data_IF_959009639963
#
_entry.id   IF_959009639963
#
_cell.length_a   1.000
_cell.length_b   1.000
_cell.length_c   1.000
_cell.angle_alpha   90.00
_cell.angle_beta   90.00
_cell.angle_gamma   90.00
#
_symmetry.space_group_name_H-M   'P 1'
#
loop_
_entity.id
_entity.type
_entity.pdbx_description
1 polymer ?
#
# COMPACT_ATOMS: atom_id res chain seq x y z
N UNK A 1 -29.08 -77.97 -7.02
CA UNK A 1 -29.85 -76.40 -6.67
C UNK A 1 -28.84 -75.31 -7.18
N UNK A 2 -28.49 -74.63 -8.07
CA UNK A 2 -27.45 -73.71 -8.53
C UNK A 2 -28.10 -72.10 -8.38
N UNK A 3 -28.01 -71.28 -7.23
CA UNK A 3 -28.41 -69.79 -7.26
C UNK A 3 -27.67 -69.37 -7.88
N UNK A 4 -28.50 -68.34 -8.91
CA UNK A 4 -27.47 -67.13 -9.80
C UNK A 4 -27.26 -66.15 -8.55
N UNK A 5 -25.79 -65.89 -9.07
CA UNK A 5 -25.38 -64.68 -8.44
C UNK A 5 -25.28 -63.22 -9.00
N UNK A 6 -26.57 -62.50 -8.70
CA UNK A 6 -26.78 -60.96 -8.96
C UNK A 6 -25.70 -60.08 -8.81
N UNK A 7 -24.95 -59.35 -9.98
CA UNK A 7 -23.95 -59.00 -10.20
C UNK A 7 -24.78 -57.49 -9.64
N UNK A 8 -24.82 -56.58 -8.54
CA UNK A 8 -25.10 -55.75 -8.65
C UNK A 8 -24.02 -54.39 -9.26
N UNK A 9 -24.76 -53.44 -10.25
CA UNK A 9 -23.57 -52.38 -10.98
C UNK A 9 -23.94 -51.40 -9.96
N UNK A 10 -22.79 -50.67 -9.72
CA UNK A 10 -22.96 -49.48 -8.78
C UNK A 10 -22.35 -48.34 -9.89
N UNK A 11 -23.44 -47.56 -10.57
CA UNK A 11 -23.30 -46.94 -11.11
C UNK A 11 -22.26 -45.41 -10.54
N UNK A 12 -21.35 -45.29 -11.19
CA UNK A 12 -20.86 -43.74 -10.29
C UNK A 12 -21.03 -42.63 -11.10
N UNK A 13 -22.34 -41.78 -10.30
CA UNK A 13 -22.44 -41.03 -11.10
C UNK A 13 -21.56 -39.42 -10.70
N UNK A 14 -20.89 -39.27 -11.98
CA UNK A 14 -19.78 -38.74 -11.83
C UNK A 14 -20.45 -36.94 -11.69
N UNK A 15 -20.65 -36.66 -10.67
CA UNK A 15 -21.28 -34.98 -10.68
C UNK A 15 -19.96 -34.02 -11.28
N UNK A 16 -20.41 -33.54 -12.70
CA UNK A 16 -19.62 -32.35 -12.93
C UNK A 16 -19.28 -31.01 -12.18
N UNK A 17 -17.93 -31.21 -12.01
CA UNK A 17 -17.62 -30.03 -10.96
C UNK A 17 -18.05 -28.47 -11.64
N UNK A 18 -19.43 -28.21 -11.13
CA UNK A 18 -19.35 -26.67 -12.02
C UNK A 18 -18.17 -25.94 -11.91
N UNK A 19 -17.65 -25.52 -12.99
CA UNK A 19 -16.84 -24.35 -12.78
C UNK A 19 -17.36 -23.34 -12.20
N UNK A 20 -17.09 -22.61 -10.86
CA UNK A 20 -17.86 -21.42 -10.14
C UNK A 20 -17.62 -20.41 -11.48
N UNK A 21 -19.07 -19.68 -11.96
CA UNK A 21 -19.12 -18.84 -12.76
C UNK A 21 -18.49 -17.55 -12.49
N UNK A 22 -16.85 -16.85 -13.05
CA UNK A 22 -16.61 -15.95 -12.65
C UNK A 22 -17.59 -14.61 -11.89
N UNK A 23 -17.47 -13.85 -11.36
CA UNK A 23 -17.96 -12.72 -11.01
C UNK A 23 -17.50 -11.28 -11.02
N UNK A 24 -18.00 -10.19 -10.43
CA UNK A 24 -16.99 -9.19 -9.91
C UNK A 24 -15.97 -8.84 -11.04
N UNK A 25 -14.87 -8.18 -10.32
CA UNK A 25 -14.04 -7.77 -11.37
C UNK A 25 -12.96 -8.87 -11.84
N UNK A 26 -13.44 -10.49 -11.28
CA UNK A 26 -12.38 -11.28 -12.26
C UNK A 26 -12.93 -11.51 -13.16
N UNK A 27 -14.58 -11.57 -13.81
CA UNK A 27 -15.25 -11.48 -14.61
C UNK A 27 -15.24 -10.02 -15.70
N UNK A 28 -14.95 -9.13 -15.18
CA UNK A 28 -14.74 -8.00 -15.73
C UNK A 28 -13.22 -7.87 -16.59
N UNK A 29 -11.97 -8.48 -15.64
CA UNK A 29 -11.15 -9.07 -15.88
C UNK A 29 -10.95 -9.43 -17.69
N UNK A 30 -11.90 -11.14 -17.73
CA UNK A 30 -11.52 -12.00 -18.55
C UNK A 30 -12.53 -11.23 -19.66
N UNK A 31 -13.25 -10.58 -19.88
CA UNK A 31 -14.41 -10.17 -20.81
C UNK A 31 -13.71 -9.06 -21.13
N UNK A 32 -12.66 -8.23 -20.76
CA UNK A 32 -12.12 -7.14 -20.99
C UNK A 32 -10.88 -6.70 -21.90
N UNK A 33 -9.80 -8.35 -21.39
CA UNK A 33 -8.44 -8.51 -21.41
C UNK A 33 -7.66 -7.26 -20.53
N UNK A 34 -8.35 -6.56 -19.90
CA UNK A 34 -7.75 -5.62 -18.96
C UNK A 34 -7.73 -5.81 -17.52
N UNK A 35 -6.66 -5.24 -17.01
CA UNK A 35 -6.49 -5.05 -15.69
C UNK A 35 -5.81 -3.23 -15.42
N UNK A 36 -6.62 -2.31 -14.45
CA UNK A 36 -5.73 -1.48 -14.50
C UNK A 36 -5.64 -1.14 -12.92
N UNK A 37 -4.23 -0.65 -12.89
CA UNK A 37 -3.56 -0.21 -11.39
C UNK A 37 -3.46 0.81 -11.17
N UNK A 38 -4.00 1.64 -10.35
CA UNK A 38 -3.94 3.19 -9.50
C UNK A 38 -2.40 3.27 -8.84
N UNK A 39 -2.12 4.24 -9.62
CA UNK A 39 -0.28 4.23 -8.75
C UNK A 39 -0.33 5.38 -8.57
N UNK A 40 0.42 6.29 -7.65
CA UNK A 40 0.83 7.06 -7.30
C UNK A 40 2.46 8.11 -7.72
N UNK A 41 2.41 9.19 -7.89
CA UNK A 41 3.22 9.56 -9.29
C UNK A 41 4.71 9.97 -8.29
N UNK A 42 4.54 9.93 -7.13
CA UNK A 42 5.68 10.60 -5.90
C UNK A 42 5.98 9.97 -4.65
N UNK A 43 5.64 8.47 -4.68
CA UNK A 43 5.05 7.31 -3.27
C UNK A 43 6.35 7.14 -3.26
N UNK A 44 7.78 7.27 -3.40
CA UNK A 44 8.94 6.55 -3.37
C UNK A 44 9.23 5.62 -1.98
N UNK A 45 9.58 4.61 -1.89
CA UNK A 45 9.51 3.82 -3.17
C UNK A 45 8.43 2.82 -3.10
N UNK A 46 7.28 3.00 -3.05
CA UNK A 46 6.42 2.05 -3.15
C UNK A 46 5.55 2.25 -4.45
N UNK A 47 5.15 3.67 -5.27
CA UNK A 47 4.57 3.42 -6.16
C UNK A 47 5.37 5.11 -6.61
N UNK A 48 5.92 5.50 -7.88
CA UNK A 48 6.17 6.59 -8.57
C UNK A 48 6.38 5.96 -10.05
N UNK A 49 6.97 7.33 -10.55
CA UNK A 49 7.23 7.37 -12.17
C UNK A 49 8.97 7.52 -12.44
N UNK A 50 9.47 6.15 -12.95
CA UNK A 50 10.64 6.34 -13.33
C UNK A 50 11.47 7.47 -14.33
N UNK A 51 12.29 7.52 -15.05
CA UNK A 51 12.57 8.49 -16.06
C UNK A 51 12.07 8.09 -17.58
N UNK A 52 11.43 6.81 -17.47
CA UNK A 52 11.02 6.84 -18.78
C UNK A 52 9.06 7.28 -18.67
N UNK A 53 8.40 7.75 -17.28
CA UNK A 53 7.42 7.61 -17.17
C UNK A 53 6.25 6.60 -16.71
N UNK A 54 7.19 5.25 -16.38
CA UNK A 54 6.35 4.37 -16.34
C UNK A 54 6.29 4.13 -14.70
N UNK A 55 5.14 3.67 -14.67
CA UNK A 55 4.95 3.28 -12.66
C UNK A 55 5.51 2.19 -12.26
N UNK A 56 6.59 2.60 -11.51
CA UNK A 56 7.57 1.40 -10.90
C UNK A 56 7.43 1.50 -8.88
N UNK A 57 7.94 0.81 -8.15
CA UNK A 57 7.89 0.55 -7.08
C UNK A 57 7.74 -0.70 -6.49
N UNK A 58 7.69 -0.81 -5.37
CA UNK A 58 7.59 -2.03 -3.99
C UNK A 58 6.30 -2.89 -4.52
N UNK A 59 4.65 -1.82 -4.30
CA UNK A 59 3.75 -1.58 -4.34
C UNK A 59 2.94 -2.43 -5.41
N UNK A 60 3.53 -1.81 -6.56
CA UNK A 60 3.88 -2.02 -8.36
C UNK A 60 4.00 -3.45 -8.40
N UNK A 61 5.49 -3.85 -7.93
CA UNK A 61 5.89 -4.96 -7.88
C UNK A 61 4.87 -6.50 -7.66
N UNK A 62 4.07 -6.18 -6.04
CA UNK A 62 3.32 -6.96 -5.86
C UNK A 62 2.08 -6.67 -6.54
N UNK A 63 1.71 -5.95 -6.84
CA UNK A 63 0.47 -5.88 -7.43
C UNK A 63 0.41 -6.58 -8.61
N UNK A 64 1.81 -6.48 -9.66
CA UNK A 64 2.22 -7.36 -10.91
C UNK A 64 1.90 -9.02 -10.25
N UNK A 65 2.43 -9.29 -9.37
CA UNK A 65 2.66 -10.47 -8.55
C UNK A 65 0.55 -11.09 -8.38
N UNK A 66 0.09 -10.22 -7.75
CA UNK A 66 -1.30 -10.24 -8.04
C UNK A 66 -2.03 -10.61 -9.14
N UNK A 67 -1.65 -9.45 -10.27
CA UNK A 67 -2.21 -9.82 -11.66
C UNK A 67 -1.81 -11.22 -12.48
N UNK A 68 -0.50 -11.78 -11.87
CA UNK A 68 -0.28 -13.23 -12.51
C UNK A 68 -0.91 -14.32 -12.20
N UNK A 69 -1.32 -14.09 -10.72
CA UNK A 69 -2.32 -14.82 -9.95
C UNK A 69 -3.92 -14.61 -10.54
N UNK A 70 -3.99 -13.29 -10.79
CA UNK A 70 -5.24 -13.39 -11.63
C UNK A 70 -5.37 -13.88 -13.03
N UNK A 71 -4.31 -13.76 -13.77
CA UNK A 71 -4.46 -14.12 -14.97
C UNK A 71 -4.59 -16.07 -15.11
N UNK A 72 -4.03 -16.53 -13.89
CA UNK A 72 -4.14 -17.84 -13.10
C UNK A 72 -5.32 -18.38 -13.33
N UNK A 73 -5.78 -17.74 -12.47
CA UNK A 73 -7.41 -17.76 -11.99
C UNK A 73 -8.42 -17.93 -13.04
N UNK A 74 -8.54 -16.79 -14.06
CA UNK A 74 -9.43 -16.48 -15.20
C UNK A 74 -9.04 -17.37 -16.29
N UNK A 75 -7.42 -18.15 -16.64
CA UNK A 75 -7.17 -19.25 -17.21
C UNK A 75 -7.28 -17.87 -18.66
N UNK A 76 -6.74 -16.82 -18.76
CA UNK A 76 -5.98 -15.70 -19.90
C UNK A 76 -4.66 -15.56 -19.60
N UNK A 77 -4.10 -15.57 -20.64
CA UNK A 77 -2.33 -14.92 -20.53
C UNK A 77 -2.63 -13.88 -20.85
N UNK A 78 -2.97 -13.22 -21.93
CA UNK A 78 -2.92 -11.63 -22.11
C UNK A 78 -3.52 -10.92 -21.92
N UNK A 79 -3.51 -11.16 -20.35
CA UNK A 79 -4.70 -9.37 -20.18
C UNK A 79 -3.74 -8.43 -19.97
N UNK A 80 -4.11 -7.26 -20.64
CA UNK A 80 -3.28 -6.24 -20.48
C UNK A 80 -3.32 -5.09 -19.20
N UNK A 81 -2.08 -4.84 -19.16
CA UNK A 81 -2.22 -3.97 -17.37
C UNK A 81 -2.05 -2.59 -18.09
N UNK A 82 -2.74 -1.87 -17.71
CA UNK A 82 -2.50 -0.27 -17.98
C UNK A 82 -2.53 0.37 -15.94
N UNK A 83 -2.19 1.16 -16.60
CA UNK A 83 -1.55 2.31 -14.91
C UNK A 83 -2.60 3.75 -15.21
N UNK A 84 -2.87 4.13 -14.21
CA UNK A 84 -3.57 5.28 -14.04
C UNK A 84 -3.29 5.87 -12.82
N UNK A 85 -2.57 7.24 -13.09
CA UNK A 85 -2.56 8.51 -11.90
C UNK A 85 -3.33 7.98 -10.87
N UNK A 86 -3.33 8.18 -9.43
CA UNK A 86 -4.20 8.02 -8.10
C UNK A 86 -3.50 9.21 -7.06
N UNK A 87 -4.02 9.85 -6.65
CA UNK A 87 -3.60 10.47 -5.41
C UNK A 87 -4.27 10.32 -4.31
N UNK A 88 -3.90 10.96 -2.96
CA UNK A 88 -4.47 10.21 -2.15
C UNK A 88 -5.76 10.71 -1.64
N UNK A 89 -6.30 11.81 -2.35
CA UNK A 89 -8.13 12.02 -2.60
C UNK A 89 -8.99 11.26 -3.06
N UNK A 90 -8.03 11.11 -4.39
CA UNK A 90 -8.97 10.27 -5.30
C UNK A 90 -9.21 8.79 -5.77
N UNK A 91 -8.14 8.41 -4.61
CA UNK A 91 -7.76 6.76 -5.02
C UNK A 91 -9.17 5.94 -4.78
N UNK A 92 -9.98 6.12 -3.42
CA UNK A 92 -10.92 5.70 -2.82
C UNK A 92 -12.16 5.66 -3.68
N UNK A 93 -12.74 6.77 -4.07
CA UNK A 93 -13.65 6.82 -5.38
C UNK A 93 -13.17 6.43 -6.81
N UNK A 94 -12.14 6.51 -6.49
CA UNK A 94 -12.09 5.63 -8.28
C UNK A 94 -12.22 4.26 -7.89
N UNK A 95 -11.75 3.87 -6.83
CA UNK A 95 -11.96 2.23 -6.71
C UNK A 95 -13.30 2.02 -6.25
N UNK A 96 -14.23 2.55 -5.92
CA UNK A 96 -15.28 2.30 -5.35
C UNK A 96 -16.49 2.37 -6.82
N UNK A 97 -15.98 3.46 -7.98
CA UNK A 97 -16.89 3.60 -8.80
C UNK A 97 -16.19 2.40 -9.99
N UNK A 98 -15.22 1.81 -9.67
CA UNK A 98 -14.90 0.65 -10.63
C UNK A 98 -13.68 1.03 -11.48
N UNK A 99 -13.09 2.33 -11.74
CA UNK A 99 -12.09 3.04 -12.66
C UNK A 99 -11.22 2.67 -12.61
N UNK A 100 -10.14 1.73 -11.08
CA UNK A 100 -9.50 1.17 -11.13
C UNK A 100 -10.01 -0.31 -10.31
N UNK A 101 -8.81 -1.31 -10.53
CA UNK A 101 -9.22 -2.88 -10.02
C UNK A 101 -8.25 -2.79 -9.00
N UNK A 102 -7.21 -2.45 -8.49
CA UNK A 102 -6.27 -1.97 -7.73
C UNK A 102 -5.86 -1.06 -7.68
N UNK A 103 -5.33 -1.03 -6.46
CA UNK A 103 -4.28 0.42 -6.06
C UNK A 103 -3.25 0.10 -5.35
N UNK A 104 -2.20 0.33 -5.97
CA UNK A 104 -0.78 -0.28 -5.88
C UNK A 104 0.23 0.52 -5.16
N UNK A 105 -0.25 0.81 -3.73
CA UNK A 105 0.45 2.42 -2.89
C UNK A 105 0.86 2.19 -1.42
N UNK A 106 1.27 2.99 -0.95
CA UNK A 106 1.63 3.47 0.90
C UNK A 106 -0.04 3.51 0.77
N UNK A 107 -0.92 2.31 0.93
CA UNK A 107 -2.28 2.82 1.60
C UNK A 107 -2.20 2.56 2.65
N UNK A 108 -2.55 3.10 3.81
CA UNK A 108 -2.86 2.61 5.33
C UNK A 108 -4.06 1.95 5.26
N UNK A 109 -3.82 0.94 5.56
CA UNK A 109 -5.05 0.18 5.96
C UNK A 109 -5.40 -0.08 7.06
N UNK A 110 -6.98 1.20 7.73
CA UNK A 110 -7.71 1.10 8.39
C UNK A 110 -9.14 0.58 8.49
N UNK A 111 -9.98 0.82 10.22
CA UNK A 111 -10.77 0.35 9.96
C UNK A 111 -12.38 1.53 8.94
N UNK A 112 -11.92 2.60 8.91
CA UNK A 112 -12.24 3.53 8.47
C UNK A 112 -11.98 3.38 6.77
N UNK A 113 -11.69 3.37 6.26
CA UNK A 113 -11.54 3.32 4.90
C UNK A 113 -11.97 1.03 4.70
N UNK A 114 -11.53 -0.07 5.59
CA UNK A 114 -12.41 -1.10 5.44
C UNK A 114 -14.02 -0.61 5.33
N UNK A 115 -14.65 0.53 5.14
CA UNK A 115 -16.38 0.07 5.77
C UNK A 115 -16.45 1.05 4.05
N UNK A 116 -15.01 1.22 3.23
CA UNK A 116 -15.66 1.45 1.80
C UNK A 116 -14.90 0.97 0.78
N UNK A 117 -13.35 0.11 0.94
CA UNK A 117 -12.85 -0.44 0.07
C UNK A 117 -12.39 -1.89 0.90
N UNK A 118 -11.93 -2.79 0.41
CA UNK A 118 -10.96 -3.63 0.38
C UNK A 118 -9.42 -3.18 0.28
N UNK A 119 -8.98 -4.79 1.29
CA UNK A 119 -7.35 -4.45 1.27
C UNK A 119 -6.84 -5.99 1.49
N UNK A 120 -5.77 -6.21 0.58
CA UNK A 120 -5.06 -7.47 1.17
C UNK A 120 -4.34 -7.56 2.44
N UNK A 121 -3.30 -8.56 2.41
CA UNK A 121 -2.56 -9.18 3.42
C UNK A 121 -1.76 -7.62 3.43
N UNK A 122 -1.57 -7.15 4.26
CA UNK A 122 -0.60 -6.02 4.78
C UNK A 122 0.97 -6.33 4.56
N UNK A 123 1.44 -5.63 3.58
CA UNK A 123 2.56 -5.81 3.17
C UNK A 123 3.83 -4.50 3.29
N UNK A 124 3.48 -3.29 3.99
CA UNK A 124 4.13 -2.75 5.56
C UNK A 124 3.80 -2.45 5.92
N UNK A 125 4.71 -1.73 6.92
CA UNK A 125 4.19 -1.08 8.12
C UNK A 125 5.02 0.13 8.45
N UNK A 126 4.46 1.00 9.17
CA UNK A 126 4.73 2.26 9.09
C UNK A 126 3.83 3.53 9.99
N UNK A 127 4.96 3.95 10.62
CA UNK A 127 4.43 4.96 12.00
C UNK A 127 3.99 6.41 11.37
N UNK A 128 3.19 7.22 12.10
CA UNK A 128 3.31 8.39 11.45
C UNK A 128 4.08 9.66 12.28
N UNK A 129 5.32 10.19 11.67
CA UNK A 129 6.13 10.94 12.43
C UNK A 129 6.29 12.38 11.13
N UNK A 130 6.70 13.55 11.85
CA UNK A 130 7.52 14.79 10.78
C UNK A 130 8.80 14.88 10.39
N UNK A 131 9.01 15.53 9.46
CA UNK A 131 10.19 15.95 9.52
C UNK A 131 10.60 17.28 9.73
N UNK A 132 11.35 18.12 10.03
CA UNK A 132 11.80 19.35 9.86
C UNK A 132 12.90 19.91 9.70
N UNK A 133 13.53 21.22 9.27
CA UNK A 133 14.87 21.91 9.23
C UNK A 133 15.62 21.25 10.65
N UNK A 134 16.63 20.88 10.74
CA UNK A 134 17.40 21.35 12.00
C UNK A 134 17.23 22.69 12.81
N UNK A 135 17.82 23.29 11.37
CA UNK A 135 17.87 25.34 12.07
C UNK A 135 16.45 25.68 12.47
N UNK A 136 15.21 24.69 12.58
CA UNK A 136 14.23 25.66 13.21
C UNK A 136 13.95 24.79 14.47
N UNK A 137 14.95 23.90 14.67
CA UNK A 137 15.27 23.37 16.41
C UNK A 137 13.93 22.75 16.85
N UNK A 138 12.92 22.39 15.82
CA UNK A 138 11.75 21.18 15.97
C UNK A 138 11.11 20.00 15.96
N UNK A 139 11.65 19.38 17.22
CA UNK A 139 12.30 17.88 17.68
C UNK A 139 11.00 16.92 17.87
N UNK A 140 9.51 17.44 18.40
CA UNK A 140 8.79 17.31 19.64
C UNK A 140 7.28 17.74 18.94
N UNK A 141 6.64 17.27 18.95
CA UNK A 141 5.22 17.45 19.03
C UNK A 141 4.39 18.56 19.12
N UNK A 142 5.12 19.09 20.43
CA UNK A 142 4.73 20.27 21.29
C UNK A 142 5.58 21.53 20.48
N UNK A 143 6.37 21.08 19.98
CA UNK A 143 7.60 22.15 18.93
C UNK A 143 6.83 22.94 17.83
N UNK A 144 5.39 21.86 17.49
CA UNK A 144 4.85 22.72 16.15
C UNK A 144 3.86 23.94 16.81
N UNK A 145 3.67 24.17 18.14
CA UNK A 145 2.63 25.41 18.36
C UNK A 145 2.85 26.17 17.78
N UNK A 146 1.49 26.76 16.92
CA UNK A 146 1.25 28.06 16.09
C UNK A 146 2.05 28.02 15.04
N UNK A 147 2.59 26.51 14.21
CA UNK A 147 3.26 26.71 13.24
C UNK A 147 2.52 26.33 11.82
N UNK A 148 3.10 26.59 10.72
CA UNK A 148 2.51 25.90 9.53
C UNK A 148 3.45 24.84 9.62
N UNK A 149 2.34 23.76 9.52
CA UNK A 149 2.80 21.73 9.30
C UNK A 149 1.66 21.69 7.95
N UNK A 150 2.84 21.02 7.29
CA UNK A 150 2.53 20.57 5.72
C UNK A 150 2.38 18.40 5.83
N UNK A 151 0.74 18.40 5.35
CA UNK A 151 0.60 16.95 5.36
C UNK A 151 -0.34 16.87 3.92
N UNK A 152 -0.35 15.44 2.90
CA UNK A 152 -0.86 15.21 2.23
C UNK A 152 -2.82 15.14 2.34
N UNK A 153 -2.90 15.67 1.35
CA UNK A 153 -4.11 15.79 1.03
C UNK A 153 -5.21 14.34 1.26
N UNK A 154 -6.24 14.28 2.02
CA UNK A 154 -6.83 12.49 1.76
C UNK A 154 -5.74 11.60 2.29
N UNK A 155 -4.92 12.10 3.29
CA UNK A 155 -3.97 11.16 4.14
C UNK A 155 -4.54 10.68 5.17
N UNK A 156 -4.29 9.66 5.56
CA UNK A 156 -4.39 9.68 7.25
C UNK A 156 -3.27 10.65 8.05
N UNK A 157 -2.17 10.66 7.82
CA UNK A 157 -1.03 11.88 8.20
C UNK A 157 -1.88 13.34 8.47
N UNK A 158 -2.52 13.52 7.25
CA UNK A 158 -3.63 14.94 7.54
C UNK A 158 -4.45 14.88 8.78
N UNK A 159 -4.90 13.75 9.14
CA UNK A 159 -6.18 13.34 10.03
C UNK A 159 -5.84 13.42 11.05
N UNK A 160 -4.61 12.74 11.46
CA UNK A 160 -4.08 12.45 12.74
C UNK A 160 -3.50 14.05 13.27
N UNK A 161 -2.19 14.50 12.06
CA UNK A 161 -2.03 15.80 12.27
C UNK A 161 -2.97 16.63 13.17
N UNK A 162 -4.81 16.74 12.52
CA UNK A 162 -5.71 17.51 12.69
C UNK A 162 -6.62 17.21 14.45
N UNK A 163 -5.87 16.03 14.31
CA UNK A 163 -6.24 15.16 15.92
C UNK A 163 -5.43 15.42 16.87
N UNK A 164 -4.35 15.63 16.90
CA UNK A 164 -3.14 15.79 17.72
C UNK A 164 -2.88 17.49 17.80
N UNK A 165 -3.54 18.04 17.25
CA UNK A 165 -3.48 19.82 17.07
C UNK A 165 -4.62 19.58 17.83
N UNK A 166 -5.69 18.87 17.54
CA UNK A 166 -7.01 19.70 18.65
C UNK A 166 -6.61 18.72 20.24
N UNK A 167 -6.47 17.71 20.38
CA UNK A 167 -6.07 17.36 21.54
C UNK A 167 -5.31 17.70 22.15
N UNK A 168 -4.11 18.24 22.04
CA UNK A 168 -3.58 19.18 22.55
C UNK A 168 -2.75 20.79 22.20
N UNK A 169 -4.11 21.30 21.97
CA UNK A 169 -4.39 22.90 21.19
C UNK A 169 -2.98 23.87 21.38
N UNK A 170 -2.35 22.70 20.24
CA UNK A 170 -0.95 23.23 19.25
C UNK A 170 -1.40 24.50 18.68
N UNK A 171 -2.23 24.97 18.38
CA UNK A 171 -2.98 26.30 17.28
C UNK A 171 -2.13 25.77 15.71
N UNK A 172 -1.49 24.65 15.19
CA UNK A 172 -0.89 24.29 14.11
C UNK A 172 -1.87 24.75 12.92
N UNK A 173 -1.39 25.66 12.06
CA UNK A 173 -1.93 25.91 10.54
C UNK A 173 -1.49 25.00 9.83
N UNK A 174 -2.55 23.71 9.48
CA UNK A 174 -2.46 22.68 8.60
C UNK A 174 -2.66 22.82 7.18
N UNK A 175 -1.36 22.82 6.16
CA UNK A 175 -1.32 23.17 4.99
C UNK A 175 -1.44 21.85 4.50
N UNK A 176 -2.15 21.54 2.95
CA UNK A 176 -2.27 21.05 2.25
C UNK A 176 -1.60 20.14 0.85
N UNK A 177 -1.28 19.50 0.51
CA UNK A 177 -0.39 19.30 -0.32
C UNK A 177 -0.75 18.28 -1.37
N UNK A 178 -0.41 18.39 -2.46
CA UNK A 178 -1.43 17.11 -3.25
C UNK A 178 -0.68 16.01 -3.46
N UNK A 179 0.78 15.88 -2.72
CA UNK A 179 1.38 14.85 -3.05
C UNK A 179 2.61 14.80 -2.53
N UNK A 180 3.65 13.77 -2.50
CA UNK A 180 4.94 13.73 -1.58
C UNK A 180 5.81 15.08 -2.33
N UNK A 181 5.65 14.85 -3.01
CA UNK A 181 6.97 16.09 -4.09
C UNK A 181 6.62 17.38 -3.69
N UNK A 182 5.18 17.70 -3.50
CA UNK A 182 4.87 19.45 -3.02
C UNK A 182 4.72 19.38 -1.77
N UNK A 183 4.55 18.38 -0.81
CA UNK A 183 4.69 18.63 0.77
C UNK A 183 6.70 18.66 1.08
N UNK A 184 6.81 17.87 0.53
CA UNK A 184 8.66 17.84 0.84
C UNK A 184 9.54 19.46 0.39
N UNK A 185 8.67 19.88 -0.68
CA UNK A 185 9.22 21.10 -1.42
C UNK A 185 8.62 22.48 -0.26
N UNK A 186 7.34 22.11 -0.29
CA UNK A 186 6.76 23.15 0.98
C UNK A 186 7.96 23.20 2.37
N UNK A 187 8.09 22.38 2.69
CA UNK A 187 9.35 21.95 3.97
C UNK A 187 10.81 22.74 3.69
N UNK A 188 11.19 22.05 2.35
CA UNK A 188 12.34 23.03 2.01
C UNK A 188 12.63 24.05 1.58
N UNK A 189 11.27 24.96 1.20
CA UNK A 189 11.32 25.94 1.10
C UNK A 189 11.08 27.19 2.24
N UNK A 190 10.52 26.16 3.03
CA UNK A 190 10.17 27.38 4.56
C UNK A 190 8.70 27.81 4.64
N UNK A 191 7.88 27.44 3.64
CA UNK A 191 6.51 27.26 3.71
C UNK A 191 6.09 26.60 4.81
N UNK A 192 6.47 25.11 4.99
CA UNK A 192 6.18 24.81 6.14
C UNK A 192 7.25 24.48 6.78
N UNK A 193 6.86 24.69 8.22
CA UNK A 193 8.08 24.60 9.10
C UNK A 193 8.48 22.67 9.47
N UNK A 194 7.07 21.88 9.18
CA UNK A 194 7.34 20.35 9.59
C UNK A 194 6.77 19.68 8.18
N UNK A 195 6.61 18.87 7.75
CA UNK A 195 6.10 17.92 7.21
C UNK A 195 5.87 16.34 7.89
N UNK A 196 4.54 16.14 8.22
CA UNK A 196 3.85 15.04 8.55
C UNK A 196 3.74 14.03 7.94
N UNK A 197 4.35 13.01 7.77
CA UNK A 197 4.10 11.61 7.27
C UNK A 197 4.50 10.79 7.41
N UNK A 198 4.42 8.84 6.84
CA UNK A 198 4.92 8.10 7.16
C UNK A 198 6.35 8.19 7.21
N UNK A 199 6.97 7.46 8.82
CA UNK A 199 8.23 7.70 9.10
C UNK A 199 9.47 6.97 7.75
N UNK A 200 9.40 5.98 7.23
CA UNK A 200 9.55 5.55 5.83
C UNK A 200 9.90 6.01 5.24
N UNK A 201 9.26 6.60 4.24
CA UNK A 201 8.55 8.07 3.49
C UNK A 201 9.49 9.34 3.70
N UNK A 202 9.10 9.89 4.97
CA UNK A 202 9.95 10.89 5.36
C UNK A 202 12.00 10.71 5.29
N UNK A 203 12.34 9.49 5.69
CA UNK A 203 13.27 9.21 5.58
C UNK A 203 13.75 9.38 4.09
N UNK A 204 13.11 8.51 3.27
CA UNK A 204 13.55 8.69 1.53
C UNK A 204 13.68 9.53 0.72
N UNK A 205 12.89 10.49 1.50
CA UNK A 205 12.19 12.54 1.08
C UNK A 205 13.66 12.97 1.61
N UNK A 206 14.34 13.15 2.77
CA UNK A 206 15.02 13.11 3.41
C UNK A 206 16.40 12.81 2.65
N UNK A 207 16.74 11.50 2.92
CA UNK A 207 17.89 11.02 1.84
C UNK A 207 18.01 11.57 0.08
N UNK A 208 16.88 11.83 -0.98
CA UNK A 208 16.63 12.25 -2.12
C UNK A 208 16.71 13.56 -1.81
N UNK A 209 16.93 14.60 -1.12
CA UNK A 209 17.31 15.91 -1.10
C UNK A 209 18.66 16.42 -0.93
N UNK A 210 18.51 17.74 -1.31
CA UNK A 210 20.25 18.44 -1.91
C UNK A 210 21.12 18.57 -0.57
N UNK A 211 20.40 18.60 0.53
CA UNK A 211 21.29 18.19 2.29
C UNK A 211 20.36 17.26 3.11
N UNK A 212 20.72 16.22 2.69
CA UNK A 212 20.09 15.20 3.85
C UNK A 212 20.27 15.85 4.92
N UNK A 213 21.68 16.40 5.40
CA UNK A 213 22.19 16.19 6.73
C UNK A 213 21.33 17.20 7.57
N UNK A 214 20.63 18.96 6.76
CA UNK A 214 19.93 19.73 7.27
C UNK A 214 18.51 19.10 8.13
N UNK A 215 17.61 17.97 7.76
CA UNK A 215 16.94 17.69 8.14
C UNK A 215 16.68 16.74 9.41
N UNK A 216 16.17 16.25 10.28
CA UNK A 216 15.80 15.61 11.18
C UNK A 216 13.84 15.31 10.98
N UNK A 217 14.00 13.44 11.57
CA UNK A 217 12.62 12.62 11.59
C UNK A 217 12.05 12.93 13.06
N UNK A 218 11.60 13.43 13.82
CA UNK A 218 10.86 13.47 15.02
C UNK A 218 11.18 11.71 15.96
N UNK A 219 11.56 11.93 16.73
CA UNK A 219 11.04 10.32 17.50
C UNK A 219 9.98 10.25 17.96
N UNK A 220 9.03 11.23 18.47
CA UNK A 220 7.76 11.25 18.85
C UNK A 220 6.92 11.28 17.59
N UNK A 221 5.85 10.15 17.70
CA UNK A 221 4.90 9.79 16.62
C UNK A 221 3.35 10.42 17.06
N UNK A 222 2.75 10.51 15.41
CA UNK A 222 1.84 10.49 16.01
C UNK A 222 0.39 9.28 15.95
N UNK A 223 1.33 8.24 15.53
CA UNK A 223 0.41 6.94 15.27
C UNK A 223 1.50 5.86 15.76
N UNK A 224 0.80 4.68 16.10
CA UNK A 224 1.37 3.73 16.11
C UNK A 224 1.82 3.02 14.64
N UNK A 225 2.75 2.10 14.51
CA UNK A 225 2.97 1.37 13.21
C UNK A 225 1.75 1.12 12.16
N UNK A 226 1.52 1.16 11.17
CA UNK A 226 0.16 1.26 10.68
C UNK A 226 0.04 0.24 9.79
N UNK A 227 -0.74 -0.92 9.16
CA UNK A 227 -0.39 -1.28 8.20
C UNK A 227 -1.08 -0.89 6.87
N UNK A 228 0.13 -1.21 5.90
CA UNK A 228 -0.28 -1.08 4.38
C UNK A 228 -0.93 -1.94 3.69
N UNK A 229 -1.93 -2.04 3.02
CA UNK A 229 -2.27 -2.93 2.14
C UNK A 229 -2.88 -2.26 0.49
N UNK A 230 -2.66 -3.44 -0.40
CA UNK A 230 -3.01 -3.14 -1.85
C UNK A 230 -4.52 -3.04 -1.64
N UNK A 231 -5.04 -1.56 -2.29
CA UNK A 231 -6.22 -1.35 -1.81
C UNK A 231 -6.93 -2.31 -3.46
N UNK A 232 -8.46 -2.55 -3.21
CA UNK A 232 -9.06 -3.56 -3.68
C UNK A 232 -10.99 -3.21 -3.62
N UNK A 233 -11.84 -3.22 -4.38
CA UNK A 233 -13.28 -3.39 -4.20
C UNK A 233 -13.93 -4.08 -2.99
N UNK A 234 -14.46 -3.12 -2.13
CA UNK A 234 -15.51 -3.27 -1.20
C UNK A 234 -16.47 -4.91 -2.11
N UNK A 235 -17.13 -5.76 -0.96
CA UNK A 235 -18.02 -6.30 -1.41
C UNK A 235 -17.54 -7.51 -2.48
N UNK A 236 -16.19 -7.26 -3.51
CA UNK A 236 -15.52 -8.27 -4.44
C UNK A 236 -15.06 -9.39 -3.80
N UNK A 237 -15.62 -10.51 -3.00
CA UNK A 237 -15.15 -11.65 -2.16
C UNK A 237 -14.06 -12.42 -3.31
N UNK A 238 -14.57 -12.61 -4.28
CA UNK A 238 -14.10 -13.97 -5.30
C UNK A 238 -12.43 -13.32 -5.60
N UNK A 239 -12.57 -11.56 -6.56
CA UNK A 239 -11.56 -11.15 -6.35
C UNK A 239 -10.43 -10.96 -5.02
N UNK A 240 -10.87 -10.61 -4.19
CA UNK A 240 -10.47 -10.54 -2.51
C UNK A 240 -9.61 -11.90 -2.47
N UNK A 241 -10.16 -13.11 -2.69
CA UNK A 241 -9.52 -14.92 -2.00
C UNK A 241 -8.61 -14.58 -3.44
N UNK A 242 -8.51 -14.46 -4.42
CA UNK A 242 -7.54 -14.26 -5.74
C UNK A 242 -6.25 -13.58 -4.92
N UNK A 243 -6.48 -12.37 -4.80
CA UNK A 243 -5.38 -11.59 -3.99
C UNK A 243 -5.03 -11.90 -2.78
N UNK A 244 -5.58 -12.05 -2.04
CA UNK A 244 -5.27 -12.84 -0.50
C UNK A 244 -4.34 -13.61 -0.77
N UNK A 245 -5.01 -14.79 -1.36
CA UNK A 245 -4.16 -16.10 -2.00
C UNK A 245 -2.31 -16.01 -2.13
N UNK A 246 -2.67 -14.95 -3.46
CA UNK A 246 -1.29 -14.53 -3.65
C UNK A 246 -0.45 -13.79 -3.27
N UNK A 247 -0.71 -12.72 -2.40
CA UNK A 247 -0.07 -12.03 -1.66
C UNK A 247 0.44 -12.84 -0.24
N UNK A 248 -0.31 -13.89 0.02
CA UNK A 248 0.33 -14.68 1.03
C UNK A 248 1.13 -15.54 0.94
N UNK A 249 1.12 -16.05 -0.43
CA UNK A 249 1.90 -16.95 -1.39
C UNK A 249 3.23 -16.28 -1.11
N UNK A 250 3.25 -15.19 -1.96
CA UNK A 250 4.59 -13.84 -1.72
C UNK A 250 5.07 -14.06 -0.43
N UNK A 251 4.51 -13.63 0.04
CA UNK A 251 5.72 -13.47 1.99
C UNK A 251 5.30 -14.36 2.22
N UNK A 252 5.29 -15.72 2.42
CA UNK A 252 5.58 -16.56 3.03
C UNK A 252 6.82 -16.99 2.12
N UNK A 253 6.76 -16.96 0.66
CA UNK A 253 7.93 -17.25 0.15
C UNK A 253 9.27 -16.18 0.13
N UNK A 254 10.09 -16.85 -0.78
CA UNK A 254 11.58 -16.28 -0.48
C UNK A 254 11.68 -14.57 -2.21
N UNK A 255 10.35 -14.92 -2.54
CA UNK A 255 10.02 -13.16 -3.68
C UNK A 255 10.26 -12.41 -3.14
N UNK A 256 9.68 -12.42 -1.97
CA UNK A 256 8.98 -11.02 -1.19
C UNK A 256 10.29 -10.78 -0.78
N UNK A 257 11.45 -11.19 0.19
CA UNK A 257 13.19 -10.77 0.02
C UNK A 257 13.80 -10.02 -1.40
N UNK A 258 13.61 -10.57 -2.12
CA UNK A 258 13.55 -10.34 -3.46
C UNK A 258 13.61 -8.69 -3.94
N UNK A 259 12.10 -8.58 -3.78
CA UNK A 259 11.22 -7.65 -4.03
C UNK A 259 11.67 -6.74 -2.76
N UNK A 260 11.81 -6.93 -1.63
CA UNK A 260 11.88 -5.82 -0.49
C UNK A 260 13.57 -5.54 -0.56
N UNK A 261 14.43 -6.03 -0.98
CA UNK A 261 16.15 -5.42 -1.21
C UNK A 261 15.87 -4.83 -2.12
N UNK A 262 15.09 -5.42 -3.47
CA UNK A 262 15.63 -4.39 -4.74
C UNK A 262 14.66 -2.85 -4.40
N UNK A 263 13.90 -2.63 -3.15
CA UNK A 263 13.24 -1.50 -3.37
C UNK A 263 14.41 -0.85 -2.21
N UNK A 264 14.41 -1.29 -1.15
CA UNK A 264 14.74 -0.80 0.39
C UNK A 264 16.30 -1.13 0.42
N UNK A 265 17.31 -1.66 0.00
CA UNK A 265 18.22 -2.24 0.22
C UNK A 265 19.23 -2.21 -1.21
N UNK A 266 18.88 -1.90 -2.54
CA UNK A 266 19.77 -1.78 -3.50
C UNK A 266 19.24 -0.39 -3.73
N UNK A 267 20.24 0.11 -4.91
CA UNK A 267 20.27 1.29 -5.98
C UNK A 267 18.70 1.53 -6.49
N UNK A 268 17.87 1.88 -6.29
CA UNK A 268 16.72 2.62 -6.81
C UNK A 268 16.56 3.62 -8.07
N UNK A 269 15.92 3.25 -9.31
CA UNK A 269 15.89 4.61 -10.49
C UNK A 269 15.11 5.78 -9.37
N UNK A 270 15.52 6.66 -10.43
CA UNK A 270 16.01 6.86 -11.50
C UNK A 270 17.28 7.65 -11.00
N UNK A 271 17.88 8.04 -9.82
CA UNK A 271 19.14 8.18 -9.62
C UNK A 271 19.80 7.19 -8.31
N UNK A 272 19.99 6.11 -8.31
CA UNK A 272 20.17 4.94 -8.07
C UNK A 272 20.47 5.20 -6.73
N UNK A 273 19.84 5.95 -5.95
CA UNK A 273 20.03 5.92 -4.14
C UNK A 273 19.58 4.59 -3.61
N UNK A 274 20.48 4.26 -2.91
CA UNK A 274 19.89 3.44 -1.70
C UNK A 274 19.44 3.57 -0.91
N UNK A 275 18.27 3.19 -0.17
CA UNK A 275 17.81 3.53 0.94
C UNK A 275 18.65 3.11 2.22
N UNK A 276 18.94 1.74 2.22
CA UNK A 276 19.94 0.96 3.31
C UNK A 276 19.33 0.55 4.33
N UNK A 277 17.50 0.31 4.01
CA UNK A 277 16.33 0.12 5.21
C UNK A 277 16.42 -1.15 5.21
N UNK A 278 17.14 -2.21 5.68
CA UNK A 278 16.56 -3.48 6.10
C UNK A 278 15.63 -3.84 6.61
N UNK A 279 14.87 -5.26 6.23
CA UNK A 279 13.47 -5.52 6.59
C UNK A 279 12.98 -5.93 8.41
N UNK A 280 12.43 -4.71 8.71
CA UNK A 280 11.90 -5.07 10.30
C UNK A 280 11.86 -6.54 11.00
N UNK A 281 12.09 -6.62 11.66
CA UNK A 281 11.42 -8.19 12.87
C UNK A 281 10.14 -8.06 12.53
N UNK A 282 9.55 -6.78 12.58
CA UNK A 282 7.95 -6.94 12.63
C UNK A 282 7.18 -7.22 11.25
N UNK A 283 7.85 -6.52 10.33
CA UNK A 283 7.65 -7.16 8.97
C UNK A 283 7.49 -8.05 8.33
N UNK A 284 9.12 -9.02 8.94
CA UNK A 284 9.58 -10.31 8.97
C UNK A 284 8.13 -11.05 9.26
N UNK A 285 7.82 -10.77 10.45
CA UNK A 285 6.71 -11.77 11.33
C UNK A 285 5.62 -11.35 10.73
N UNK A 286 4.93 -10.30 10.26
CA UNK A 286 3.88 -10.03 9.50
C UNK A 286 3.74 -10.43 7.99
N UNK A 287 4.94 -10.79 7.42
CA UNK A 287 5.35 -11.60 6.71
C UNK A 287 5.04 -13.65 6.94
N UNK A 288 5.09 -13.78 7.56
CA UNK A 288 5.14 -15.13 8.13
C UNK A 288 3.61 -15.65 8.26
N UNK A 289 2.89 -14.60 8.96
CA UNK A 289 1.84 -14.92 9.31
C UNK A 289 0.67 -13.46 8.89
N UNK A 290 0.25 -13.45 7.42
CA UNK A 290 -0.17 -12.70 6.25
C UNK A 290 -1.50 -12.42 6.92
N UNK A 291 -2.05 -11.23 6.86
CA UNK A 291 -3.32 -10.90 7.73
C UNK A 291 -3.45 -9.23 6.91
N UNK A 292 -4.79 -8.83 6.63
CA UNK A 292 -5.65 -7.68 6.56
C UNK A 292 -6.16 -7.04 7.67
N UNK A 293 -5.95 -7.55 8.83
CA UNK A 293 -6.46 -6.68 10.03
C UNK A 293 -5.85 -5.13 9.57
N UNK A 294 -6.73 -4.13 10.02
CA UNK A 294 -6.85 -3.02 10.14
C UNK A 294 -6.10 -2.50 11.62
N UNK A 295 -6.21 -3.07 12.54
CA UNK A 295 -5.43 -2.95 13.97
C UNK A 295 -4.15 -3.05 13.92
N UNK A 296 -3.30 -2.46 14.40
CA UNK A 296 -2.00 -2.25 14.50
C UNK A 296 -1.36 -3.13 15.94
N UNK A 297 -1.72 -3.76 16.54
CA UNK A 297 -1.59 -4.67 17.49
C UNK A 297 -2.01 -5.97 17.13
N UNK A 298 -2.69 -6.09 15.64
CA UNK A 298 -2.38 -7.29 15.37
C UNK A 298 -0.61 -7.82 14.58
N UNK A 299 -0.03 -6.75 14.60
CA UNK A 299 1.19 -7.03 14.33
C UNK A 299 2.71 -6.82 15.19
N UNK A 300 2.21 -6.51 16.69
CA UNK A 300 2.94 -6.50 17.56
C UNK A 300 3.28 -7.66 17.98
N UNK A 301 3.24 -9.09 17.62
CA UNK A 301 3.61 -10.21 18.02
C UNK A 301 5.02 -10.59 17.99
#
# INVERSE_FOLDING_TARGET
MRLPLTILAVALIAIPARASELTGTLQKIKETNKIILGFQEASVPFSYLDGNQKAIGYAVDICMWIVDAVKREINVSNVAVETLPVTSSNRIPLMMNGTVDLVCSSTTNNVDRQRQVAFTNSHFLSATRFASRKSDNIARIDDLKGKPVVAISGSTNMVQLNQVNTARNLGVTPLAAKDQAEAFLMLETGRAAAYVLDDVQLAVAIARSKDPAAYIISDEAFSKAEPYGIMLRKDDAPFKAVADRATAELYRGPDIEVIYRKWFEAPVPPNGLNFNTPMSAVLRNAFAHPSDSADPASYER
#
